data_IF_200923764927
#
_entry.id   IF_200923764927
#
_cell.length_a   1.000
_cell.length_b   1.000
_cell.length_c   1.000
_cell.angle_alpha   90.00
_cell.angle_beta   90.00
_cell.angle_gamma   90.00
#
_symmetry.space_group_name_H-M   'P 1'
#
loop_
_entity.id
_entity.type
_entity.pdbx_description
1 polymer ?
#
# COMPACT_ATOMS: atom_id res chain seq x y z
N UNK A 1 -24.28 4.47 13.10
CA UNK A 1 -23.20 4.28 13.45
C UNK A 1 -22.70 5.15 14.79
N UNK A 2 -21.75 4.60 15.51
CA UNK A 2 -21.78 4.70 16.92
C UNK A 2 -20.38 6.31 17.00
N UNK A 3 -20.74 7.13 17.49
CA UNK A 3 -19.76 8.42 17.79
C UNK A 3 -18.88 8.00 18.17
N UNK A 4 -18.42 7.37 19.03
CA UNK A 4 -16.96 6.29 19.06
C UNK A 4 -16.57 5.64 18.18
N UNK A 5 -16.93 5.66 17.35
CA UNK A 5 -16.35 4.33 15.80
C UNK A 5 -15.50 4.43 14.96
N UNK A 6 -15.41 5.80 14.57
CA UNK A 6 -14.13 6.61 13.95
C UNK A 6 -13.23 6.50 14.79
N UNK A 7 -13.20 6.76 15.92
CA UNK A 7 -12.02 7.35 16.84
C UNK A 7 -11.20 5.95 17.44
N UNK A 8 -12.22 5.10 18.15
CA UNK A 8 -11.74 3.99 18.19
C UNK A 8 -11.04 2.94 16.95
N UNK A 9 -11.52 2.97 15.79
CA UNK A 9 -10.84 2.10 14.41
C UNK A 9 -9.69 3.41 14.29
N UNK A 10 -9.47 4.85 14.41
CA UNK A 10 -8.40 5.52 14.46
C UNK A 10 -7.19 4.78 15.51
N UNK A 11 -7.59 4.86 16.58
CA UNK A 11 -6.39 3.99 17.72
C UNK A 11 -6.48 2.94 17.38
N UNK A 12 -7.24 2.30 16.97
CA UNK A 12 -7.15 0.36 16.51
C UNK A 12 -5.74 0.38 15.31
N UNK A 13 -5.99 1.07 14.21
CA UNK A 13 -5.03 1.17 13.18
C UNK A 13 -3.02 1.62 13.45
N UNK A 14 -3.18 2.90 15.11
CA UNK A 14 -2.28 3.53 14.86
C UNK A 14 -0.83 3.04 14.99
N UNK A 15 -0.71 1.79 14.99
CA UNK A 15 0.52 1.46 15.11
C UNK A 15 1.43 0.52 13.76
N UNK A 16 0.03 0.69 12.88
CA UNK A 16 0.34 -0.04 11.32
C UNK A 16 1.49 0.61 10.61
N UNK A 17 1.67 2.26 10.82
CA UNK A 17 3.06 2.66 10.24
C UNK A 17 4.14 1.81 10.66
N UNK A 18 4.05 1.11 12.20
CA UNK A 18 5.46 0.80 12.84
C UNK A 18 5.76 -0.32 12.62
N UNK A 19 5.38 -1.26 11.27
CA UNK A 19 5.53 -2.17 10.66
C UNK A 19 6.15 -2.30 9.57
N UNK A 20 6.60 -1.28 8.88
CA UNK A 20 6.52 -1.18 7.80
C UNK A 20 8.34 -0.32 7.52
N UNK A 21 9.28 -0.67 6.63
CA UNK A 21 10.44 0.04 6.57
C UNK A 21 10.63 1.30 6.75
N UNK A 22 11.28 1.88 7.76
CA UNK A 22 12.10 3.40 7.74
C UNK A 22 12.13 3.49 6.71
N UNK A 23 12.33 3.71 5.66
CA UNK A 23 12.69 3.92 4.09
C UNK A 23 11.77 3.70 3.24
N UNK A 24 10.60 3.59 3.41
CA UNK A 24 9.19 3.90 3.03
C UNK A 24 7.85 4.57 3.47
N UNK A 25 7.09 4.29 3.36
CA UNK A 25 6.30 5.36 3.72
C UNK A 25 4.97 4.96 3.41
N UNK A 26 3.80 5.13 4.85
CA UNK A 26 2.44 4.81 4.59
C UNK A 26 1.91 5.90 4.74
N UNK A 27 0.71 6.06 3.65
CA UNK A 27 0.04 7.02 4.11
C UNK A 27 -2.04 6.52 4.39
N UNK A 28 -2.27 6.94 5.48
CA UNK A 28 -3.67 6.56 5.42
C UNK A 28 -5.07 7.22 5.89
N UNK A 29 -6.00 6.64 5.04
CA UNK A 29 -7.14 7.55 5.18
C UNK A 29 -8.04 6.69 5.64
N UNK A 30 -9.13 6.93 6.76
CA UNK A 30 -10.04 5.74 6.99
C UNK A 30 -9.91 4.46 6.92
N UNK A 31 -10.67 3.45 5.64
CA UNK A 31 -10.35 2.27 5.40
C UNK A 31 -9.22 2.16 4.46
N UNK A 32 -8.81 2.85 3.82
CA UNK A 32 -8.00 3.09 2.92
C UNK A 32 -6.36 3.29 3.25
N UNK A 33 -5.45 2.51 2.78
CA UNK A 33 -3.85 2.73 3.37
C UNK A 33 -3.46 2.42 1.95
N UNK A 34 -2.16 3.22 1.65
CA UNK A 34 -1.34 3.15 0.70
C UNK A 34 -0.33 2.98 0.90
N UNK A 35 0.69 1.92 0.90
CA UNK A 35 2.22 2.28 1.15
C UNK A 35 2.98 2.06 -0.08
N UNK A 36 4.25 2.98 -0.42
CA UNK A 36 4.81 3.44 -1.27
C UNK A 36 6.09 3.83 -0.67
N UNK A 37 7.51 3.24 -2.04
CA UNK A 37 8.69 3.22 -1.74
C UNK A 37 9.18 3.70 -3.22
N UNK A 38 10.37 4.82 -2.71
CA UNK A 38 11.27 4.50 -4.31
C UNK A 38 11.79 3.52 -4.56
N UNK A 39 11.79 3.09 -6.13
CA UNK A 39 12.43 1.53 -6.75
C UNK A 39 13.67 2.41 -7.57
N UNK A 40 14.75 2.03 -7.30
CA UNK A 40 16.01 2.72 -8.13
C UNK A 40 16.68 1.32 -8.20
N UNK A 41 16.94 0.30 -7.53
CA UNK A 41 17.25 -1.15 -8.09
C UNK A 41 16.49 -2.32 -7.57
N UNK A 42 16.25 -3.20 -7.53
CA UNK A 42 15.70 -4.57 -7.46
C UNK A 42 16.09 -5.09 -5.89
N UNK A 43 16.92 -4.18 -5.40
CA UNK A 43 16.82 -4.86 -3.70
C UNK A 43 15.57 -3.60 -3.16
N UNK A 44 15.71 -2.39 -3.86
CA UNK A 44 14.22 -1.16 -3.26
C UNK A 44 13.19 -1.93 -3.37
N UNK A 45 12.93 -2.86 -4.59
CA UNK A 45 11.65 -4.08 -4.71
C UNK A 45 11.45 -4.90 -3.93
N UNK A 46 12.61 -5.61 -3.59
CA UNK A 46 12.66 -6.33 -2.35
C UNK A 46 12.20 -6.23 -1.09
N UNK A 47 12.23 -4.51 -1.14
CA UNK A 47 11.84 -3.85 0.77
C UNK A 47 10.93 -3.97 0.31
N UNK A 48 10.02 -3.07 -1.19
CA UNK A 48 8.54 -3.06 -0.83
C UNK A 48 7.98 -4.36 -0.68
N UNK A 49 8.00 -5.57 -1.29
CA UNK A 49 7.58 -7.09 -1.07
C UNK A 49 7.26 -7.13 0.43
N UNK A 50 8.77 -6.73 1.11
CA UNK A 50 8.90 -7.03 2.52
C UNK A 50 7.51 -6.07 3.73
N UNK A 51 7.23 -5.13 2.83
CA UNK A 51 6.97 -3.82 3.52
C UNK A 51 5.40 -4.52 3.43
N UNK A 52 4.74 -4.96 2.51
CA UNK A 52 3.62 -5.49 1.94
C UNK A 52 3.33 -7.09 2.28
N UNK A 53 4.70 -7.74 2.97
CA UNK A 53 4.93 -8.73 3.40
C UNK A 53 4.07 -8.97 4.87
N UNK A 54 4.82 -7.17 6.09
CA UNK A 54 5.02 -6.94 7.29
C UNK A 54 3.38 -6.54 7.25
N UNK A 55 2.22 -5.70 6.22
CA UNK A 55 1.24 -5.26 6.32
C UNK A 55 0.27 -6.50 6.69
N UNK A 56 0.33 -7.20 5.80
CA UNK A 56 -0.55 -8.90 5.73
C UNK A 56 -0.33 -8.95 7.06
N UNK A 57 1.25 -9.33 7.41
CA UNK A 57 1.20 -10.43 8.78
C UNK A 57 0.25 -9.34 9.96
N UNK A 58 0.70 -7.48 10.01
CA UNK A 58 -0.37 -6.91 10.86
C UNK A 58 -1.58 -7.37 10.97
N UNK A 59 -2.28 -7.09 9.42
CA UNK A 59 -3.43 -7.49 9.15
C UNK A 59 -3.96 -8.71 9.76
N UNK A 60 -3.41 -9.89 9.86
CA UNK A 60 -3.78 -11.02 10.65
C UNK A 60 -3.53 -11.55 11.83
N UNK A 61 -2.41 -10.05 12.72
CA UNK A 61 -2.12 -9.94 14.11
C UNK A 61 -3.38 -9.43 14.82
N UNK A 62 -3.68 -8.02 14.27
CA UNK A 62 -5.33 -7.19 13.92
C UNK A 62 -6.53 -7.84 13.60
N UNK A 63 -6.75 -9.14 13.34
CA UNK A 63 -7.95 -10.18 12.50
C UNK A 63 -8.85 -9.13 11.69
N UNK A 64 -7.63 -8.41 10.83
CA UNK A 64 -8.55 -7.68 9.60
C UNK A 64 -8.09 -8.55 8.40
N UNK A 65 -8.81 -8.01 7.72
CA UNK A 65 -8.57 -9.13 5.82
C UNK A 65 -8.37 -7.87 4.64
N UNK A 66 -7.23 -7.65 4.65
CA UNK A 66 -7.25 -6.71 2.79
C UNK A 66 -7.90 -7.42 1.54
N UNK A 67 -8.57 -6.42 0.71
CA UNK A 67 -10.05 -6.44 0.23
C UNK A 67 -8.79 -6.32 -1.41
N UNK A 68 -8.28 -8.06 -1.63
CA UNK A 68 -7.23 -8.30 -2.45
C UNK A 68 -7.93 -7.81 -3.86
N UNK A 69 -9.14 -7.66 -4.58
CA UNK A 69 -9.69 -7.05 -5.32
C UNK A 69 -9.89 -5.64 -5.69
N UNK A 70 -9.60 -5.07 -4.25
CA UNK A 70 -9.64 -3.50 -4.42
C UNK A 70 -7.69 -3.20 -4.30
N UNK A 71 -7.20 -4.15 -3.70
CA UNK A 71 -5.46 -3.98 -3.67
C UNK A 71 -4.92 -3.71 -5.52
N UNK A 72 -4.41 -2.54 -5.78
CA UNK A 72 -3.79 -2.34 -6.76
C UNK A 72 -2.61 -1.53 -6.75
N UNK A 73 -1.36 -2.12 -7.45
CA UNK A 73 -0.05 -1.69 -8.08
C UNK A 73 0.05 -0.21 -9.10
N UNK A 74 0.28 0.91 -8.38
CA UNK A 74 0.43 2.00 -9.37
C UNK A 74 2.15 2.45 -9.06
N UNK A 75 2.51 1.97 -10.51
CA UNK A 75 4.09 2.02 -10.71
C UNK A 75 4.11 3.74 -11.41
N UNK A 76 5.00 4.97 -10.72
CA UNK A 76 4.61 6.28 -10.98
C UNK A 76 6.12 6.66 -11.12
N UNK A 77 6.27 6.66 -12.69
CA UNK A 77 7.84 7.08 -13.26
C UNK A 77 7.35 7.66 -14.71
N UNK A 78 8.91 8.79 -14.86
CA UNK A 78 9.38 9.26 -16.14
C UNK A 78 10.19 8.45 -16.59
N UNK A 79 10.58 7.25 -16.37
CA UNK A 79 11.59 6.22 -16.61
C UNK A 79 11.22 5.87 -17.97
N UNK A 80 11.75 5.38 -19.07
CA UNK A 80 11.31 4.62 -20.07
C UNK A 80 11.41 3.16 -20.30
N UNK A 81 12.42 2.97 -19.08
CA UNK A 81 12.37 1.38 -18.93
C UNK A 81 12.59 1.57 -17.22
N UNK A 82 11.54 1.37 -17.08
CA UNK A 82 11.68 1.02 -15.17
C UNK A 82 11.72 -0.10 -15.15
N UNK A 83 12.28 -0.54 -13.85
CA UNK A 83 12.47 -1.41 -13.41
C UNK A 83 10.93 -2.40 -12.81
N UNK A 84 10.44 -3.52 -14.01
CA UNK A 84 9.49 -3.86 -13.79
C UNK A 84 9.52 -5.45 -12.45
N UNK A 85 9.14 -5.13 -11.27
CA UNK A 85 8.93 -6.31 -9.82
C UNK A 85 6.77 -6.14 -10.13
N UNK A 86 6.95 -7.62 -9.67
CA UNK A 86 5.87 -8.06 -9.46
C UNK A 86 5.41 -8.47 -7.92
N UNK A 87 4.43 -7.87 -7.59
CA UNK A 87 4.36 -7.85 -5.90
C UNK A 87 3.35 -9.13 -5.64
N UNK A 88 3.64 -9.52 -4.86
CA UNK A 88 2.46 -10.65 -4.12
C UNK A 88 1.58 -10.44 -2.44
N UNK A 89 0.60 -10.15 -2.81
CA UNK A 89 -0.04 -9.89 -1.21
C UNK A 89 -0.85 -11.65 -0.91
N UNK A 90 -0.37 -11.98 0.06
CA UNK A 90 -1.53 -13.36 0.39
C UNK A 90 -1.52 -14.44 -0.91
N UNK A 91 0.18 -14.63 -1.50
CA UNK A 91 -0.08 -15.22 -2.36
C UNK A 91 -0.70 -15.03 -4.04
N UNK A 92 -1.52 -14.02 -3.77
CA UNK A 92 -1.97 -13.16 -5.11
C UNK A 92 -1.15 -11.99 -5.56
N UNK A 93 -0.95 -12.17 -6.80
CA UNK A 93 -0.34 -11.25 -7.62
C UNK A 93 -1.14 -10.08 -7.45
N UNK A 94 -0.45 -8.89 -7.37
CA UNK A 94 -1.44 -7.41 -7.31
C UNK A 94 -1.26 -6.87 -8.73
N UNK A 95 -2.73 -6.62 -9.14
CA UNK A 95 -2.79 -6.21 -10.51
C UNK A 95 -2.18 -4.84 -10.87
N UNK A 96 -1.42 -4.71 -12.19
CA UNK A 96 -0.83 -3.60 -12.02
C UNK A 96 -2.03 -2.40 -12.53
N UNK A 97 -1.89 -1.30 -12.20
CA UNK A 97 -2.95 -0.12 -12.70
C UNK A 97 -2.27 0.71 -13.40
N UNK A 98 -2.85 1.54 -13.63
CA UNK A 98 -2.45 2.86 -14.43
C UNK A 98 -3.13 4.28 -13.58
N UNK A 99 -3.99 3.60 -13.56
CA UNK A 99 -5.08 4.90 -12.79
C UNK A 99 -5.14 4.65 -11.83
N UNK A 100 -5.57 5.38 -10.32
CA UNK A 100 -6.14 5.42 -9.01
C UNK A 100 -7.08 6.47 -8.55
N UNK A 101 -8.14 6.28 -8.36
CA UNK A 101 -8.80 7.59 -7.55
C UNK A 101 -8.32 7.51 -6.17
N UNK A 102 -7.97 8.68 -5.21
CA UNK A 102 -7.99 8.71 -4.44
C UNK A 102 -8.31 10.31 -3.73
N UNK A 103 -8.73 9.86 -2.78
CA UNK A 103 -9.37 11.22 -2.13
C UNK A 103 -10.29 12.49 -2.91
N UNK A 104 -11.35 11.82 -4.07
CA UNK A 104 -11.37 12.60 -4.99
C UNK A 104 -10.56 13.22 -6.34
N UNK A 105 -9.65 13.13 -6.12
CA UNK A 105 -7.90 12.97 -7.05
C UNK A 105 -7.71 11.85 -7.73
N UNK A 106 -7.34 11.67 -8.72
CA UNK A 106 -6.87 10.64 -9.84
C UNK A 106 -5.63 10.72 -10.01
N UNK A 107 -5.11 9.74 -9.92
CA UNK A 107 -3.52 10.02 -9.95
C UNK A 107 -3.55 8.91 -11.11
N UNK A 108 -2.48 8.90 -11.77
CA UNK A 108 -1.68 8.72 -13.05
C UNK A 108 -0.67 7.95 -12.78
N UNK A 109 0.04 6.82 -13.54
CA UNK A 109 1.25 6.36 -13.52
C UNK A 109 2.43 7.54 -14.10
N UNK A 110 1.91 8.21 -15.23
CA UNK A 110 2.47 9.65 -15.38
C UNK A 110 2.15 10.83 -15.02
N UNK A 111 1.69 11.27 -14.51
CA UNK A 111 1.41 12.34 -13.38
C UNK A 111 0.40 13.27 -14.32
N UNK A 112 -0.24 12.74 -15.16
CA UNK A 112 -1.10 14.13 -16.01
C UNK A 112 -2.48 13.75 -15.81
#
# INVERSE_FOLDING_TARGET
>A
GSILGPLLFLVYVNDLPDCVSSSSSLAMFADDSKCYHPIKCSEDAEVLQSDINAIDSWCKEWQMSLNHSKCGLLRITINSQPIHYSYNVEGNLLKTINKQKDLGVIVSKDLK
#
